data_IF_596780388509
#
_entry.id   IF_596780388509
#
_cell.length_a   1.000
_cell.length_b   1.000
_cell.length_c   1.000
_cell.angle_alpha   90.00
_cell.angle_beta   90.00
_cell.angle_gamma   90.00
#
_symmetry.space_group_name_H-M   'P 1'
#
loop_
_entity.id
_entity.type
_entity.pdbx_description
1 polymer ?
#
# COMPACT_ATOMS: atom_id res chain seq x y z
N UNK A 1 -22.34 -7.24 6.80
CA UNK A 1 -22.24 -8.57 7.88
C UNK A 1 -23.14 -8.60 8.76
N UNK A 2 -23.64 -7.57 9.57
CA UNK A 2 -24.24 -7.71 11.07
C UNK A 2 -25.96 -8.05 10.55
N UNK A 3 -25.89 -7.32 9.17
CA UNK A 3 -27.39 -7.54 8.21
C UNK A 3 -27.76 -8.50 7.40
N UNK A 4 -26.68 -10.15 7.89
CA UNK A 4 -26.62 -11.42 7.32
C UNK A 4 -25.76 -11.29 5.61
N UNK A 5 -25.44 -9.88 5.01
CA UNK A 5 -24.86 -9.90 3.91
C UNK A 5 -23.52 -10.45 3.92
N UNK A 6 -23.64 -11.07 2.95
CA UNK A 6 -22.64 -12.14 2.18
C UNK A 6 -21.53 -11.03 1.53
N UNK A 7 -20.36 -10.53 1.91
CA UNK A 7 -19.46 -8.98 1.76
C UNK A 7 -18.02 -9.84 0.86
N UNK A 8 -17.71 -9.33 -0.35
CA UNK A 8 -16.00 -9.59 -0.30
C UNK A 8 -15.59 -7.99 -0.21
N UNK A 9 -14.61 -7.84 0.56
CA UNK A 9 -13.70 -6.81 0.74
C UNK A 9 -12.17 -7.54 -0.07
N UNK A 10 -11.79 -6.48 -1.32
CA UNK A 10 -10.49 -6.66 -1.82
C UNK A 10 -9.68 -5.64 -1.93
N UNK A 11 -8.54 -5.76 -2.12
CA UNK A 11 -7.57 -4.44 -2.74
C UNK A 11 -6.47 -5.15 -3.32
N UNK A 12 -6.08 -4.27 -4.42
CA UNK A 12 -4.53 -4.80 -4.78
C UNK A 12 -3.33 -5.22 -3.90
N UNK A 13 -3.17 -4.62 -3.07
CA UNK A 13 -1.92 -4.66 -2.14
C UNK A 13 -2.29 -6.23 -1.54
N UNK A 14 -1.23 -6.95 -1.79
CA UNK A 14 -1.56 -8.32 -0.73
C UNK A 14 -1.28 -8.07 0.94
N UNK A 15 -0.67 -7.15 1.16
CA UNK A 15 0.22 -6.89 2.75
C UNK A 15 -1.09 -6.18 3.39
N UNK A 16 -1.88 -5.09 2.44
CA UNK A 16 -3.17 -4.90 3.04
C UNK A 16 -4.11 -5.43 3.08
N UNK A 17 -4.60 -6.75 2.05
CA UNK A 17 -5.15 -7.57 2.59
C UNK A 17 -5.31 -8.53 3.58
N UNK A 18 -3.59 -8.86 3.82
CA UNK A 18 -3.40 -9.92 4.96
C UNK A 18 -3.67 -8.57 6.38
N UNK A 19 -3.47 -7.67 6.23
CA UNK A 19 -3.76 -6.94 7.25
C UNK A 19 -5.21 -6.60 7.87
N UNK A 20 -6.16 -6.52 6.82
CA UNK A 20 -7.24 -5.99 6.65
C UNK A 20 -8.30 -7.59 7.44
N UNK A 21 -7.32 -9.14 6.73
CA UNK A 21 -7.91 -9.91 7.37
C UNK A 21 -7.92 -10.41 8.45
N UNK A 22 -6.88 -9.83 8.97
CA UNK A 22 -6.58 -10.45 11.13
C UNK A 22 -7.26 -9.27 11.28
N UNK A 23 -7.67 -7.83 10.97
CA UNK A 23 -8.55 -7.07 11.58
C UNK A 23 -9.96 -7.02 11.52
N UNK A 24 -10.12 -7.53 10.68
CA UNK A 24 -11.99 -8.06 10.36
C UNK A 24 -12.15 -9.60 10.75
N UNK A 25 -12.43 -9.62 11.97
CA UNK A 25 -12.91 -11.29 12.23
C UNK A 25 -14.93 -11.39 12.21
N UNK A 26 -14.96 -11.54 10.70
CA UNK A 26 -16.38 -11.81 10.44
C UNK A 26 -16.47 -12.89 9.71
N UNK A 27 -17.11 -14.00 9.83
CA UNK A 27 -17.19 -15.37 8.86
C UNK A 27 -18.22 -14.72 7.64
N UNK A 28 -18.85 -13.42 7.49
CA UNK A 28 -19.97 -12.87 6.29
C UNK A 28 -19.00 -12.00 5.42
N UNK A 29 -17.78 -11.76 5.48
CA UNK A 29 -16.75 -10.92 5.02
C UNK A 29 -15.79 -11.86 4.76
N UNK A 30 -15.38 -11.87 3.31
CA UNK A 30 -14.50 -13.09 2.90
C UNK A 30 -13.28 -11.38 2.76
N UNK A 31 -12.24 -11.72 3.30
CA UNK A 31 -11.21 -10.32 2.88
C UNK A 31 -9.75 -10.65 2.07
N UNK A 32 -9.41 -10.57 0.98
CA UNK A 32 -8.71 -11.16 0.37
C UNK A 32 -7.71 -9.99 -0.60
N UNK A 33 -6.56 -10.40 -1.42
CA UNK A 33 -5.92 -9.73 -2.51
C UNK A 33 -6.72 -10.35 -3.98
N UNK A 34 -7.19 -9.30 -4.62
CA UNK A 34 -7.80 -9.18 -5.76
C UNK A 34 -7.34 -10.79 -6.82
N UNK A 35 -6.30 -10.55 -7.15
CA UNK A 35 -5.75 -11.90 -8.00
C UNK A 35 -5.86 -13.07 -6.88
N UNK A 36 -5.09 -13.13 -5.49
CA UNK A 36 -4.90 -13.96 -5.04
C UNK A 36 -6.42 -14.91 -4.66
N UNK A 37 -7.49 -14.07 -4.52
CA UNK A 37 -9.06 -14.10 -4.15
C UNK A 37 -9.05 -15.02 -5.88
N UNK A 38 -9.25 -14.62 -6.92
CA UNK A 38 -9.38 -15.51 -8.24
C UNK A 38 -8.89 -16.52 -8.17
N UNK A 39 -7.42 -16.67 -8.29
CA UNK A 39 -6.67 -18.10 -8.10
C UNK A 39 -7.53 -19.17 -7.58
N UNK A 40 -7.21 -18.22 -5.92
CA UNK A 40 -7.85 -19.59 -5.20
C UNK A 40 -9.01 -20.21 -5.57
N UNK A 41 -9.93 -19.42 -6.14
CA UNK A 41 -11.88 -19.91 -6.02
C UNK A 41 -11.82 -20.82 -7.57
N UNK A 42 -11.09 -20.06 -8.55
CA UNK A 42 -11.08 -21.16 -9.70
C UNK A 42 -10.18 -22.55 -9.45
N UNK A 43 -9.09 -22.16 -8.79
CA UNK A 43 -8.07 -23.23 -8.48
C UNK A 43 -8.87 -24.56 -7.66
N UNK A 44 -9.83 -24.05 -6.66
CA UNK A 44 -11.22 -24.69 -5.66
C UNK A 44 -11.69 -25.80 -6.75
N UNK A 45 -12.17 -25.39 -8.31
CA UNK A 45 -12.64 -25.96 -9.07
C UNK A 45 -12.13 -26.89 -9.67
N UNK A 46 -10.82 -26.37 -10.29
CA UNK A 46 -9.84 -27.13 -11.42
C UNK A 46 -8.50 -26.88 -10.43
N UNK A 47 -8.18 -28.17 -9.10
CA UNK A 47 -6.74 -28.23 -9.09
C UNK A 47 -5.58 -28.57 -9.99
N UNK A 48 -5.83 -28.67 -11.34
CA UNK A 48 -4.93 -28.56 -12.13
C UNK A 48 -4.98 -27.25 -12.66
N UNK A 49 -5.46 -25.96 -12.07
CA UNK A 49 -5.22 -25.02 -12.50
C UNK A 49 -4.42 -24.08 -11.43
N UNK A 50 -3.16 -23.93 -12.19
CA UNK A 50 -1.97 -22.95 -12.21
C UNK A 50 -1.50 -22.10 -12.73
N UNK A 51 -0.47 -20.76 -12.17
CA UNK A 51 0.30 -20.06 -13.01
C UNK A 51 0.84 -21.04 -13.93
N UNK A 52 1.57 -19.67 -15.05
CA UNK A 52 2.22 -20.02 -15.77
C UNK A 52 4.02 -19.96 -15.38
N UNK A 53 4.69 -20.83 -15.95
CA UNK A 53 6.36 -20.59 -15.34
C UNK A 53 6.66 -19.77 -15.83
N UNK A 54 6.54 -19.17 -16.89
CA UNK A 54 6.83 -18.09 -18.14
C UNK A 54 7.32 -16.80 -17.68
N UNK A 55 8.08 -15.72 -17.67
CA UNK A 55 7.66 -14.33 -16.76
C UNK A 55 7.08 -13.60 -17.50
N UNK A 56 6.86 -13.98 -18.78
CA UNK A 56 6.17 -12.70 -19.46
C UNK A 56 4.65 -13.22 -19.53
N UNK A 57 4.44 -14.57 -19.42
CA UNK A 57 3.61 -15.61 -19.04
C UNK A 57 2.66 -15.22 -17.89
N UNK A 58 3.46 -15.15 -16.86
CA UNK A 58 3.16 -14.44 -15.84
C UNK A 58 2.03 -13.19 -15.48
N UNK A 59 2.94 -12.27 -15.99
CA UNK A 59 2.17 -10.69 -16.09
C UNK A 59 0.77 -10.80 -16.77
N UNK A 60 1.08 -11.29 -17.73
CA UNK A 60 -0.67 -11.62 -19.06
C UNK A 60 -1.12 -12.57 -18.25
N UNK A 61 -1.33 -13.46 -17.73
CA UNK A 61 -2.01 -14.37 -16.61
C UNK A 61 -2.52 -13.55 -15.70
N UNK A 62 -1.98 -12.71 -15.29
CA UNK A 62 -2.56 -11.71 -13.53
C UNK A 62 -3.44 -10.45 -14.53
N UNK A 63 -2.85 -10.31 -15.89
CA UNK A 63 -3.56 -8.56 -15.95
C UNK A 63 -4.67 -9.22 -16.87
N UNK A 64 -4.48 -10.22 -17.46
CA UNK A 64 -6.13 -10.68 -18.52
C UNK A 64 -6.52 -11.92 -18.21
N UNK A 65 -5.70 -13.10 -18.97
CA UNK A 65 -6.83 -14.28 -18.61
C UNK A 65 -7.07 -14.84 -17.02
N UNK A 66 -6.37 -14.74 -16.36
CA UNK A 66 -7.28 -14.68 -14.59
C UNK A 66 -8.07 -13.96 -14.39
N UNK A 67 -8.34 -12.69 -14.19
CA UNK A 67 -9.22 -12.27 -14.26
C UNK A 67 -10.84 -11.91 -15.71
N UNK A 68 -10.71 -12.85 -16.86
CA UNK A 68 -11.54 -13.08 -18.04
C UNK A 68 -11.86 -14.44 -17.72
N UNK A 69 -11.24 -15.71 -17.18
CA UNK A 69 -11.63 -17.03 -16.61
C UNK A 69 -12.35 -16.94 -15.61
N UNK A 70 -12.22 -16.05 -14.10
CA UNK A 70 -13.13 -15.49 -13.61
C UNK A 70 -14.25 -14.80 -13.64
N UNK A 71 -14.43 -13.99 -14.90
CA UNK A 71 -15.52 -13.19 -15.21
C UNK A 71 -16.34 -14.06 -15.72
N UNK A 72 -15.93 -15.20 -16.48
CA UNK A 72 -16.41 -16.44 -17.31
C UNK A 72 -17.14 -17.39 -15.59
N UNK A 73 -16.35 -17.78 -15.06
CA UNK A 73 -17.27 -18.86 -13.99
C UNK A 73 -17.90 -18.02 -12.89
N UNK A 74 -17.87 -16.60 -12.39
CA UNK A 74 -18.65 -16.09 -11.84
C UNK A 74 -20.25 -15.34 -12.08
N UNK A 75 -20.08 -15.36 -14.20
CA UNK A 75 -21.12 -14.62 -14.48
C UNK A 75 -21.91 -16.00 -14.93
N UNK A 76 -21.18 -17.48 -14.67
CA UNK A 76 -22.29 -18.72 -14.74
C UNK A 76 -22.98 -19.13 -13.11
N UNK A 77 -22.62 -18.33 -12.21
CA UNK A 77 -23.12 -19.17 -11.12
C UNK A 77 -24.55 -18.36 -10.92
N UNK A 78 -25.35 -19.27 -9.78
CA UNK A 78 -26.61 -18.67 -9.55
C UNK A 78 -26.55 -17.52 -8.81
N UNK A 79 -27.51 -16.56 -8.81
CA UNK A 79 -27.72 -15.64 -7.98
C UNK A 79 -27.37 -15.72 -6.71
N UNK A 80 -27.90 -16.57 -6.00
CA UNK A 80 -27.74 -16.64 -4.47
C UNK A 80 -26.35 -16.74 -3.95
N UNK A 81 -25.27 -17.65 -5.04
CA UNK A 81 -24.30 -17.75 -4.61
C UNK A 81 -22.79 -16.33 -4.77
N UNK A 82 -23.83 -15.77 -5.45
CA UNK A 82 -23.17 -13.84 -5.91
C UNK A 82 -23.04 -13.28 -4.15
N UNK A 83 -21.90 -12.60 -4.23
CA UNK A 83 -22.10 -11.31 -2.91
C UNK A 83 -23.29 -10.13 -3.18
N UNK A 84 -23.21 -10.27 -1.73
CA UNK A 84 -24.86 -9.53 -1.53
C UNK A 84 -24.12 -7.72 -1.61
N UNK A 85 -22.99 -7.33 -1.17
CA UNK A 85 -21.54 -6.49 -1.21
C UNK A 85 -20.55 -6.73 -1.69
N UNK A 86 -19.81 -5.47 -2.53
CA UNK A 86 -18.25 -5.74 -3.22
C UNK A 86 -17.82 -4.34 -2.42
N UNK A 87 -16.54 -4.73 -1.46
CA UNK A 87 -16.21 -3.43 -1.25
C UNK A 87 -14.50 -3.44 -2.35
N UNK A 88 -13.98 -2.55 -2.63
CA UNK A 88 -12.70 -2.45 -3.35
C UNK A 88 -12.08 -1.15 -2.70
N UNK A 89 -11.07 -1.48 -2.00
CA UNK A 89 -10.17 -0.72 -1.08
C UNK A 89 -8.65 -0.67 -2.41
N UNK A 90 -8.23 0.65 -2.39
CA UNK A 90 -7.26 1.15 -3.10
C UNK A 90 -7.61 1.11 -4.78
N UNK A 91 -8.65 1.14 -5.16
CA UNK A 91 -9.62 1.27 -6.64
C UNK A 91 -8.74 1.77 -7.69
N UNK A 92 -8.23 3.12 -7.40
CA UNK A 92 -7.08 3.43 -8.32
C UNK A 92 -5.96 2.74 -8.67
N UNK A 93 -5.66 1.27 -8.15
CA UNK A 93 -4.79 0.46 -8.75
C UNK A 93 -5.45 -0.78 -9.41
N UNK A 94 -6.55 -0.34 -9.73
CA UNK A 94 -7.30 -1.93 -10.62
C UNK A 94 -7.49 -1.09 -12.28
N UNK A 95 -7.43 -2.25 -13.00
CA UNK A 95 -7.65 -2.02 -14.19
C UNK A 95 -9.06 -1.75 -14.54
N UNK A 96 -9.34 -1.10 -15.85
CA UNK A 96 -10.98 -0.94 -16.33
C UNK A 96 -11.52 -2.73 -16.46
N UNK A 97 -11.01 -3.94 -17.04
CA UNK A 97 -11.13 -5.30 -17.16
C UNK A 97 -11.94 -5.90 -15.87
N UNK A 98 -10.98 -5.08 -14.62
CA UNK A 98 -11.01 -6.64 -13.27
C UNK A 98 -12.40 -5.68 -12.97
N UNK A 99 -12.93 -4.26 -13.15
CA UNK A 99 -14.09 -4.04 -12.96
C UNK A 99 -14.98 -4.83 -13.02
N UNK A 100 -15.03 -4.88 -14.70
CA UNK A 100 -16.33 -5.71 -15.08
C UNK A 100 -16.37 -7.61 -14.30
N UNK A 101 -15.05 -8.16 -13.91
CA UNK A 101 -14.45 -8.82 -13.54
C UNK A 101 -15.64 -9.03 -11.89
N UNK A 102 -15.39 -8.20 -11.66
CA UNK A 102 -15.77 -7.68 -9.78
C UNK A 102 -16.98 -7.62 -10.05
N UNK A 103 -17.70 -6.98 -11.08
CA UNK A 103 -19.08 -6.64 -11.34
C UNK A 103 -20.00 -7.73 -11.78
N UNK A 104 -19.34 -8.99 -11.79
CA UNK A 104 -19.98 -10.49 -12.39
C UNK A 104 -20.47 -10.94 -11.26
N UNK A 105 -19.70 -11.12 -9.87
CA UNK A 105 -19.56 -11.52 -9.06
C UNK A 105 -20.42 -11.09 -7.89
N UNK A 106 -21.16 -9.85 -8.13
CA UNK A 106 -22.26 -9.26 -7.36
C UNK A 106 -23.55 -9.52 -8.06
N UNK A 107 -24.69 -10.12 -6.95
CA UNK A 107 -25.91 -9.53 -7.13
C UNK A 107 -26.35 -8.36 -7.74
N UNK A 108 -27.54 -8.60 -8.22
CA UNK A 108 -28.04 -7.31 -9.62
C UNK A 108 -28.36 -6.27 -8.11
N UNK A 109 -28.78 -6.31 -7.63
CA UNK A 109 -29.26 -5.84 -6.58
C UNK A 109 -28.15 -5.15 -5.52
N UNK A 110 -27.24 -6.06 -5.52
CA UNK A 110 -26.09 -5.83 -4.41
C UNK A 110 -25.09 -4.39 -4.82
N UNK A 111 -24.87 -4.32 -3.28
CA UNK A 111 -23.50 -2.96 -3.00
C UNK A 111 -22.12 -3.13 -3.84
N UNK A 112 -21.86 -2.41 -4.63
CA UNK A 112 -20.76 -1.82 -5.06
C UNK A 112 -20.13 -0.56 -4.41
N UNK A 113 -19.07 -0.65 -3.16
CA UNK A 113 -18.24 0.32 -3.47
C UNK A 113 -16.92 0.59 -3.51
N UNK A 114 -16.42 1.31 -4.42
CA UNK A 114 -14.67 1.64 -4.47
C UNK A 114 -14.61 2.59 -3.91
N UNK A 115 -13.54 2.78 -3.21
CA UNK A 115 -12.63 3.62 -2.38
C UNK A 115 -11.34 3.57 -3.05
N UNK A 116 -10.50 4.97 -3.69
CA UNK A 116 -10.19 5.52 -4.62
C UNK A 116 -9.25 6.96 -3.81
N UNK A 117 -8.03 7.41 -3.60
CA UNK A 117 -7.14 8.25 -4.09
C UNK A 117 -6.49 8.58 -5.13
N UNK A 118 -6.71 9.13 -6.17
CA UNK A 118 -6.33 9.45 -7.21
C UNK A 118 -4.56 9.74 -7.01
N UNK A 119 -4.62 10.43 -5.59
CA UNK A 119 -2.61 10.98 -5.61
C UNK A 119 -2.44 10.01 -5.33
N UNK A 120 -2.84 8.58 -4.61
CA UNK A 120 -1.83 7.48 -4.47
C UNK A 120 -1.52 6.50 -5.57
N UNK A 121 -1.97 6.63 -6.94
CA UNK A 121 -1.99 6.26 -8.02
C UNK A 121 0.11 5.60 -8.25
N UNK A 122 0.33 4.67 -7.86
CA UNK A 122 1.91 4.49 -8.53
C UNK A 122 1.77 3.13 -8.60
N UNK A 123 1.41 2.63 -9.79
CA UNK A 123 1.15 1.09 -10.46
C UNK A 123 1.19 1.53 -11.43
N UNK A 124 0.62 2.42 -12.27
CA UNK A 124 0.93 3.06 -13.54
C UNK A 124 -0.78 3.31 -13.89
N UNK A 125 -1.81 2.56 -13.23
CA UNK A 125 -2.93 1.93 -13.83
C UNK A 125 -3.83 3.60 -14.51
N UNK A 126 -4.75 3.14 -15.67
CA UNK A 126 -5.54 4.94 -15.71
C UNK A 126 -6.83 4.80 -14.97
N UNK A 127 -6.24 5.77 -13.89
CA UNK A 127 -7.39 6.30 -13.21
C UNK A 127 -8.73 6.78 -14.24
N UNK A 128 -8.64 6.75 -15.37
CA UNK A 128 -9.77 7.90 -16.01
C UNK A 128 -11.16 6.86 -16.05
N UNK A 129 -10.72 5.19 -15.91
CA UNK A 129 -11.77 4.75 -15.86
C UNK A 129 -12.88 5.42 -14.19
N UNK A 130 -12.10 5.22 -13.14
CA UNK A 130 -12.88 5.64 -11.94
C UNK A 130 -13.30 6.89 -12.26
N UNK A 131 -13.03 7.62 -13.22
CA UNK A 131 -13.35 9.40 -13.27
C UNK A 131 -15.10 9.09 -14.11
N UNK A 132 -14.97 7.88 -14.91
CA UNK A 132 -16.06 7.58 -15.91
C UNK A 132 -17.41 7.35 -14.68
N UNK A 133 -17.05 5.90 -13.61
CA UNK A 133 -17.86 6.03 -12.66
C UNK A 133 -18.78 6.73 -12.01
N UNK A 134 -20.28 6.75 -11.38
CA UNK A 134 -20.81 7.61 -10.55
C UNK A 134 -19.94 7.35 -9.37
N UNK A 135 -19.84 8.88 -8.96
CA UNK A 135 -18.88 9.50 -7.46
C UNK A 135 -19.98 9.79 -6.85
N UNK A 136 -19.80 9.32 -5.45
CA UNK A 136 -20.47 9.84 -4.07
C UNK A 136 -19.95 11.22 -3.67
N UNK A 137 -21.16 12.21 -3.67
CA UNK A 137 -21.13 13.24 -3.33
C UNK A 137 -20.15 13.98 -1.84
N UNK A 138 -20.09 12.30 -1.05
CA UNK A 138 -19.31 12.32 -0.02
C UNK A 138 -17.98 12.31 0.37
N UNK A 139 -16.89 12.91 0.01
CA UNK A 139 -15.66 13.11 -0.06
C UNK A 139 -15.09 12.61 1.47
N UNK A 140 -14.16 11.58 1.85
CA UNK A 140 -13.36 11.23 2.89
C UNK A 140 -12.46 12.60 3.18
N UNK A 141 -12.87 14.10 3.82
CA UNK A 141 -11.38 14.97 3.50
C UNK A 141 -10.76 14.96 5.21
N UNK A 142 -10.76 14.28 6.40
CA UNK A 142 -10.64 14.60 7.52
C UNK A 142 -9.17 13.30 7.18
N UNK A 143 -8.19 13.29 7.78
CA UNK A 143 -6.89 12.64 8.07
C UNK A 143 -6.48 12.46 9.68
N UNK A 144 -7.23 11.07 9.36
CA UNK A 144 -6.97 10.24 10.69
C UNK A 144 -5.98 10.05 11.48
N UNK A 145 -4.67 9.33 10.41
CA UNK A 145 -3.64 8.97 10.51
C UNK A 145 -2.63 9.91 10.85
N UNK A 146 -2.16 11.09 10.29
CA UNK A 146 -0.86 11.56 10.43
C UNK A 146 -1.32 13.00 11.21
N UNK A 147 -0.14 12.66 12.13
CA UNK A 147 -0.29 14.20 12.51
C UNK A 147 0.08 15.71 11.66
N UNK A 148 -0.49 16.93 12.26
CA UNK A 148 -0.63 18.17 11.49
C UNK A 148 0.70 18.50 10.76
N UNK A 149 1.84 17.82 11.69
CA UNK A 149 3.54 18.62 11.15
C UNK A 149 3.42 18.31 9.94
N UNK A 150 3.21 16.30 10.11
CA UNK A 150 3.18 16.16 8.59
C UNK A 150 2.30 15.62 7.88
N UNK A 151 1.19 16.39 7.80
CA UNK A 151 0.19 16.79 7.43
C UNK A 151 0.19 18.23 6.21
N UNK A 152 0.86 18.90 7.17
CA UNK A 152 1.14 20.03 6.64
C UNK A 152 2.40 20.05 5.31
N UNK A 153 3.48 19.57 6.05
CA UNK A 153 4.48 18.88 5.03
C UNK A 153 4.00 18.16 3.76
N UNK A 154 3.19 17.32 3.82
CA UNK A 154 2.55 16.63 2.78
C UNK A 154 1.80 18.03 1.19
N UNK A 155 0.94 18.32 2.12
CA UNK A 155 0.50 19.81 1.44
C UNK A 155 1.33 20.25 1.05
N UNK A 156 2.12 21.20 1.79
CA UNK A 156 2.89 21.73 1.13
C UNK A 156 3.95 21.43 -0.27
N UNK A 157 4.16 19.92 -0.06
CA UNK A 157 5.46 19.37 -1.09
C UNK A 157 4.59 18.47 -2.52
N UNK A 158 2.83 18.38 -1.77
CA UNK A 158 2.72 17.26 -2.48
C UNK A 158 1.05 18.39 -3.00
N UNK A 159 0.64 19.70 -3.32
CA UNK A 159 -0.53 20.19 -3.13
C UNK A 159 -1.75 19.57 -4.21
N UNK A 160 -1.02 18.87 -5.31
CA UNK A 160 -2.16 18.14 -6.04
C UNK A 160 -2.73 17.05 -4.80
N UNK A 161 -2.01 16.21 -4.10
CA UNK A 161 -2.77 15.21 -3.58
C UNK A 161 -3.27 14.99 -2.35
N UNK A 162 -2.71 16.33 -1.51
CA UNK A 162 -3.34 16.52 -0.01
C UNK A 162 -4.00 18.03 -0.02
N UNK A 163 -5.58 17.76 0.13
CA UNK A 163 -6.10 18.37 0.85
C UNK A 163 -7.26 18.67 2.35
N UNK A 164 -6.39 17.64 3.40
CA UNK A 164 -7.06 16.93 4.43
C UNK A 164 -7.02 17.91 5.51
N UNK A 165 -8.01 18.01 6.06
CA UNK A 165 -7.79 18.53 7.74
C UNK A 165 -7.29 17.32 8.86
N UNK A 166 -6.21 17.88 9.09
CA UNK A 166 -5.96 16.60 10.67
C UNK A 166 -6.70 16.82 11.40
N UNK A 167 -7.25 15.58 12.33
CA UNK A 167 -7.46 15.08 13.54
C UNK A 167 -6.80 15.07 14.63
N UNK A 168 -5.29 14.93 14.33
CA UNK A 168 -4.24 14.63 15.44
C UNK A 168 -3.40 16.11 15.40
N UNK A 169 -3.84 17.12 16.15
CA UNK A 169 -3.21 18.09 16.22
C UNK A 169 -1.75 18.23 16.96
N UNK A 170 -0.64 19.01 16.36
CA UNK A 170 0.66 19.14 16.61
C UNK A 170 1.54 18.17 15.33
N UNK A 171 2.50 17.85 16.52
CA UNK A 171 3.43 16.60 16.06
C UNK A 171 4.76 16.93 16.02
N UNK A 172 5.68 16.39 15.99
CA UNK A 172 7.16 17.11 15.81
C UNK A 172 7.41 17.16 13.67
N UNK A 173 8.21 17.82 13.91
CA UNK A 173 9.04 18.32 12.70
C UNK A 173 9.50 17.28 12.06
N UNK A 174 9.13 17.45 10.33
CA UNK A 174 9.61 16.50 9.53
C UNK A 174 10.97 16.69 9.32
N UNK A 175 11.66 15.44 9.44
CA UNK A 175 13.37 15.85 9.81
C UNK A 175 13.71 15.15 8.15
N UNK A 176 14.77 16.02 7.70
CA UNK A 176 15.70 15.98 6.24
C UNK A 176 16.80 16.29 6.03
N UNK A 177 17.32 15.27 5.87
CA UNK A 177 18.54 14.58 5.83
C UNK A 177 19.27 14.19 4.10
N UNK A 178 20.42 14.89 3.79
CA UNK A 178 20.99 15.09 2.35
C UNK A 178 22.10 13.87 2.80
N UNK A 179 22.61 13.15 1.39
CA UNK A 179 23.66 12.16 1.30
C UNK A 179 24.41 12.12 0.27
N UNK A 180 25.77 12.26 -0.09
CA UNK A 180 25.89 12.08 -1.20
C UNK A 180 26.58 10.39 -1.59
N UNK A 181 26.92 9.64 -0.38
CA UNK A 181 27.44 8.43 -0.53
C UNK A 181 26.27 7.57 -0.14
N UNK A 182 25.88 6.05 -0.77
CA UNK A 182 25.24 5.31 0.27
C UNK A 182 25.61 4.98 1.96
N UNK A 183 26.77 5.20 2.05
CA UNK A 183 27.40 4.75 3.27
C UNK A 183 27.46 5.83 4.15
N UNK A 184 27.14 7.24 3.83
CA UNK A 184 26.59 8.39 4.43
C UNK A 184 24.97 7.77 4.78
N UNK A 185 24.29 7.54 4.10
CA UNK A 185 22.66 7.33 4.38
C UNK A 185 22.93 6.44 5.47
N UNK A 186 23.65 5.18 5.03
CA UNK A 186 23.39 4.23 6.24
C UNK A 186 23.57 4.70 7.79
N UNK A 187 24.70 5.56 7.35
CA UNK A 187 25.51 6.25 8.94
C UNK A 187 24.62 7.34 9.75
N UNK A 188 23.61 8.03 8.81
CA UNK A 188 22.36 8.51 8.74
C UNK A 188 21.46 8.09 9.68
N UNK A 189 21.15 7.07 8.95
CA UNK A 189 19.92 6.25 9.69
C UNK A 189 20.54 5.57 10.72
N UNK A 190 21.43 4.83 11.27
CA UNK A 190 22.10 4.33 12.03
C UNK A 190 22.12 5.09 13.62
N UNK A 191 22.26 6.13 13.06
CA UNK A 191 22.37 7.59 13.96
C UNK A 191 20.75 7.47 14.41
N UNK A 192 20.50 8.23 13.86
CA UNK A 192 18.76 8.46 14.32
C UNK A 192 17.74 7.09 14.67
N UNK A 193 17.81 6.25 14.27
CA UNK A 193 17.14 5.07 15.02
C UNK A 193 17.92 5.03 16.03
N UNK A 194 19.55 5.05 16.34
CA UNK A 194 20.07 4.66 17.84
C UNK A 194 19.62 5.99 18.70
N UNK A 195 19.14 7.35 18.26
CA UNK A 195 18.64 8.41 19.03
C UNK A 195 17.65 8.31 19.55
N UNK A 196 16.20 7.37 18.56
CA UNK A 196 14.97 7.23 18.72
C UNK A 196 14.89 6.45 19.64
N UNK A 197 15.51 4.99 19.64
CA UNK A 197 16.05 3.98 20.83
C UNK A 197 16.04 4.51 22.12
N UNK A 198 17.26 5.19 21.77
CA UNK A 198 17.90 5.42 23.39
C UNK A 198 16.74 6.40 24.06
N UNK A 199 15.99 6.92 23.52
CA UNK A 199 14.86 8.07 23.56
C UNK A 199 13.13 6.77 24.50
N UNK A 200 13.61 5.55 24.25
CA UNK A 200 13.05 4.45 24.79
C UNK A 200 11.78 4.07 23.64
N UNK A 201 12.04 4.43 22.26
CA UNK A 201 11.10 4.01 21.38
C UNK A 201 11.77 2.62 21.12
N UNK A 202 10.37 1.71 20.63
CA UNK A 202 11.01 0.21 20.53
C UNK A 202 11.08 0.12 18.78
N UNK A 203 12.01 -0.80 18.82
CA UNK A 203 12.54 -0.81 16.94
C UNK A 203 11.88 -1.54 16.27
N UNK A 204 10.49 -1.69 16.54
CA UNK A 204 9.24 -2.79 16.08
C UNK A 204 8.04 -1.11 15.56
N UNK A 205 8.34 0.03 16.36
CA UNK A 205 7.77 0.88 15.85
C UNK A 205 7.79 2.25 14.75
N UNK A 206 9.38 1.50 14.08
CA UNK A 206 10.11 2.22 13.11
C UNK A 206 9.87 1.06 12.34
N UNK A 207 10.03 1.93 11.13
CA UNK A 207 9.69 1.05 9.56
C UNK A 207 10.42 2.12 8.58
N UNK A 208 11.72 1.43 7.95
CA UNK A 208 12.38 1.63 6.97
C UNK A 208 11.96 1.73 5.93
N UNK A 209 11.12 2.80 4.89
CA UNK A 209 10.67 2.50 3.56
C UNK A 209 11.42 3.16 2.59
N UNK A 210 11.86 2.33 1.39
CA UNK A 210 12.55 2.50 0.17
C UNK A 210 11.70 2.46 -1.34
N UNK A 211 12.48 3.02 -1.48
CA UNK A 211 11.49 2.95 -3.77
C UNK A 211 12.05 1.06 -3.83
N UNK A 212 12.94 1.04 -3.40
CA UNK A 212 13.99 -0.53 -4.12
C UNK A 212 13.98 -1.17 -2.38
N UNK A 213 13.91 -2.33 -3.16
CA UNK A 213 13.90 -3.75 -1.88
C UNK A 213 15.48 -3.25 -1.25
N UNK A 214 15.79 -4.24 -0.33
CA UNK A 214 16.81 -4.00 0.56
C UNK A 214 17.65 -4.20 0.00
N UNK A 215 18.32 -5.06 -0.83
CA UNK A 215 19.89 -5.51 -1.47
C UNK A 215 19.44 -4.44 -2.62
N UNK A 216 18.88 -3.55 -3.02
CA UNK A 216 19.06 -2.49 -4.13
C UNK A 216 18.96 -1.48 -3.22
N UNK A 217 19.23 -1.42 -1.90
CA UNK A 217 19.35 0.17 -1.24
C UNK A 217 20.67 0.10 -0.61
N UNK A 218 20.73 1.30 0.24
CA UNK A 218 21.81 1.34 1.38
C UNK A 218 22.45 0.43 2.08
N UNK A 219 20.99 -0.51 2.44
CA UNK A 219 20.80 -1.22 3.60
C UNK A 219 21.21 -2.58 2.64
N UNK A 220 21.58 -3.05 1.61
CA UNK A 220 21.49 -4.20 0.84
C UNK A 220 22.95 -5.29 1.89
N UNK A 221 23.33 -4.93 2.29
CA UNK A 221 24.39 -6.06 3.28
C UNK A 221 24.34 -6.05 4.64
N UNK A 222 23.36 -5.13 5.20
CA UNK A 222 22.97 -4.83 6.23
C UNK A 222 21.86 -5.67 6.97
N UNK A 223 21.96 -6.56 7.97
CA UNK A 223 21.16 -7.56 8.34
C UNK A 223 21.17 -7.22 9.90
N UNK A 224 21.61 -6.07 10.62
CA UNK A 224 21.82 -5.28 11.82
C UNK A 224 21.83 -3.81 11.50
N UNK A 225 21.17 -2.83 11.45
CA UNK A 225 21.67 -1.37 12.22
C UNK A 225 22.17 -1.39 13.42
N UNK A 226 23.50 -1.21 13.74
CA UNK A 226 24.46 -1.52 15.20
C UNK A 226 24.29 -2.80 15.06
N UNK A 227 22.96 -3.00 16.37
CA UNK A 227 22.50 -4.52 17.13
C UNK A 227 21.27 -4.25 17.02
N UNK A 228 20.60 -4.29 15.79
CA UNK A 228 19.21 -3.94 15.51
C UNK A 228 18.59 -4.85 14.75
N UNK A 229 18.59 -5.98 14.76
CA UNK A 229 18.05 -6.56 13.67
C UNK A 229 16.81 -5.97 12.54
N UNK A 230 17.36 -5.86 11.23
CA UNK A 230 16.11 -5.66 10.17
C UNK A 230 15.72 -6.87 9.56
N UNK A 231 14.26 -6.55 9.90
CA UNK A 231 12.91 -7.77 9.37
C UNK A 231 11.79 -7.20 8.18
N UNK A 232 11.37 -8.26 7.52
CA UNK A 232 10.70 -8.23 6.94
C UNK A 232 9.33 -7.45 7.61
N UNK A 233 8.35 -7.03 6.91
CA UNK A 233 6.94 -6.52 7.99
C UNK A 233 6.35 -7.39 8.60
N UNK A 234 6.43 -8.63 8.27
CA UNK A 234 5.40 -9.65 8.92
C UNK A 234 6.47 -10.45 9.70
N UNK A 235 7.47 -9.85 10.24
CA UNK A 235 8.44 -10.73 11.33
C UNK A 235 7.96 -10.22 12.61
N UNK A 236 8.03 -11.20 13.46
CA UNK A 236 7.42 -10.89 14.44
C UNK A 236 8.31 -10.80 15.94
N UNK A 237 9.61 -10.84 15.43
CA UNK A 237 10.73 -10.19 16.41
C UNK A 237 10.49 -8.97 16.89
N UNK A 238 10.24 -8.57 18.17
CA UNK A 238 9.57 -7.03 18.50
C UNK A 238 10.80 -6.40 19.05
N UNK A 239 12.39 -6.76 18.40
CA UNK A 239 13.57 -6.00 18.50
C UNK A 239 14.08 -5.89 17.39
N UNK A 240 13.37 -6.17 15.85
CA UNK A 240 13.46 -6.07 14.83
C UNK A 240 12.91 -4.54 14.02
N UNK A 241 13.94 -4.02 13.73
CA UNK A 241 13.07 -2.87 12.82
C UNK A 241 12.65 -3.24 11.61
N UNK A 242 11.42 -2.32 10.60
CA UNK A 242 10.61 -2.99 9.53
C UNK A 242 11.22 -2.55 8.24
N UNK A 243 11.93 -3.41 7.66
CA UNK A 243 11.65 -3.08 6.56
C UNK A 243 10.55 -3.38 5.09
N UNK A 244 10.23 -2.29 4.04
CA UNK A 244 9.69 -2.53 3.07
C UNK A 244 10.25 -1.86 1.92
N UNK A 245 9.79 -2.34 0.53
CA UNK A 245 9.77 -1.11 -0.51
C UNK A 245 8.34 -0.30 -0.22
N UNK A 246 8.32 0.86 -0.55
CA UNK A 246 7.31 1.85 -0.37
C UNK A 246 5.70 1.41 -1.07
N UNK A 247 6.11 0.55 -2.31
CA UNK A 247 4.89 0.12 -3.31
C UNK A 247 4.29 -1.55 -2.38
N UNK A 248 4.89 -1.62 -1.54
CA UNK A 248 4.66 -3.58 -0.84
C UNK A 248 3.77 -2.88 0.73
N UNK A 249 4.27 -1.54 0.76
CA UNK A 249 3.99 -0.78 2.04
C UNK A 249 2.47 -0.06 1.76
N UNK A 250 2.05 -0.22 0.88
CA UNK A 250 0.83 1.07 0.54
C UNK A 250 -0.13 0.49 1.06
N UNK A 251 -1.20 1.25 1.46
CA UNK A 251 -2.13 0.51 2.40
C UNK A 251 -1.86 0.17 3.90
N UNK A 252 -0.75 0.17 4.29
CA UNK A 252 -0.26 0.38 5.78
C UNK A 252 -0.20 1.93 6.02
N UNK A 253 0.09 1.38 7.41
CA UNK A 253 0.86 2.57 8.41
C UNK A 253 1.89 2.29 9.65
N UNK A 254 2.81 3.46 9.55
CA UNK A 254 3.76 3.05 10.63
C UNK A 254 3.90 4.20 11.87
N UNK A 255 4.23 3.85 13.14
CA UNK A 255 4.17 5.09 14.20
C UNK A 255 5.68 5.81 13.61
N UNK A 256 6.67 5.35 12.90
CA UNK A 256 7.47 5.92 12.50
C UNK A 256 8.07 5.66 11.06
N UNK A 257 8.61 6.37 10.54
CA UNK A 257 8.75 5.88 9.43
C UNK A 257 10.05 6.53 8.83
N UNK A 258 10.99 5.66 8.14
CA UNK A 258 12.35 6.22 7.52
C UNK A 258 12.02 6.24 6.27
N UNK A 259 12.05 7.06 5.50
CA UNK A 259 11.73 7.14 4.05
C UNK A 259 13.52 7.04 3.59
N UNK A 260 13.64 6.12 2.90
CA UNK A 260 15.18 6.18 2.42
C UNK A 260 15.66 6.15 0.80
N UNK A 261 16.54 6.23 0.52
CA UNK A 261 17.33 5.83 -1.14
C UNK A 261 16.22 6.78 -1.91
N UNK A 262 16.32 7.91 -1.71
CA UNK A 262 15.37 8.95 -2.51
C UNK A 262 16.11 9.53 -3.45
N UNK A 263 16.40 9.05 -4.82
CA UNK A 263 17.47 9.38 -5.73
C UNK A 263 16.06 9.92 -6.83
N UNK A 264 16.51 11.18 -7.52
CA UNK A 264 15.97 11.65 -8.83
C UNK A 264 15.72 11.16 -10.10
N UNK A 265 16.97 9.98 -10.17
CA UNK A 265 16.95 9.29 -11.20
C UNK A 265 16.65 7.80 -11.09
N UNK A 266 15.64 7.62 -9.69
CA UNK A 266 14.92 6.50 -9.43
C UNK A 266 13.72 6.37 -10.23
N UNK A 267 13.20 5.30 -11.12
CA UNK A 267 11.74 5.18 -11.74
C UNK A 267 10.65 4.95 -10.53
N UNK A 268 11.08 4.17 -8.95
CA UNK A 268 10.31 3.87 -8.22
C UNK A 268 10.39 4.94 -6.96
N UNK A 269 10.78 6.36 -7.54
CA UNK A 269 10.85 7.47 -7.10
C UNK A 269 10.57 8.67 -7.21
N UNK A 270 9.45 8.37 -7.31
CA UNK A 270 8.30 9.86 -8.64
C UNK A 270 7.70 10.02 -7.20
N UNK A 271 6.93 11.45 -7.20
CA UNK A 271 6.44 12.55 -6.40
C UNK A 271 5.26 11.40 -6.00
N UNK A 272 4.42 10.53 -6.83
CA UNK A 272 3.48 9.82 -6.20
C UNK A 272 4.08 8.57 -5.02
N UNK A 273 4.90 8.14 -5.55
CA UNK A 273 5.42 7.16 -4.69
C UNK A 273 5.87 8.05 -3.16
N UNK A 274 6.78 9.14 -3.47
CA UNK A 274 7.32 9.75 -2.14
C UNK A 274 6.24 9.92 -1.12
N UNK A 275 4.68 10.71 -1.86
CA UNK A 275 3.59 10.96 -1.13
C UNK A 275 3.23 9.77 -0.32
N UNK A 276 3.05 8.76 -1.48
CA UNK A 276 2.48 7.36 -0.72
C UNK A 276 3.67 7.34 0.36
N UNK A 277 4.58 7.07 0.08
CA UNK A 277 5.71 6.73 1.32
C UNK A 277 5.69 7.54 2.49
N UNK A 278 5.48 8.50 2.57
CA UNK A 278 5.44 9.77 3.48
C UNK A 278 4.02 9.97 4.31
N UNK A 279 3.13 9.57 3.63
CA UNK A 279 1.64 9.43 4.25
C UNK A 279 1.44 8.39 5.12
N UNK A 280 2.52 7.89 5.12
CA UNK A 280 2.33 6.10 5.92
C UNK A 280 2.94 6.23 7.46
N UNK A 281 3.37 7.37 7.78
CA UNK A 281 3.94 7.77 9.14
C UNK A 281 2.61 8.15 9.86
N UNK A 282 2.51 8.15 11.09
CA UNK A 282 1.49 8.23 12.08
C UNK A 282 1.74 9.67 12.63
N UNK A 283 3.42 9.33 13.36
CA UNK A 283 3.28 10.04 14.39
C UNK A 283 5.16 10.81 13.79
N UNK A 284 5.70 10.66 13.15
CA UNK A 284 7.72 10.84 13.16
C UNK A 284 7.94 10.34 11.38
N UNK A 285 8.26 11.60 10.85
CA UNK A 285 8.82 11.25 9.63
C UNK A 285 10.26 11.71 9.15
N UNK A 286 11.25 11.13 8.85
CA UNK A 286 12.48 10.95 8.42
C UNK A 286 13.10 10.65 7.09
N UNK A 287 12.97 11.47 6.05
CA UNK A 287 13.55 11.53 4.93
C UNK A 287 14.51 11.71 4.55
N UNK A 288 15.21 10.79 3.80
CA UNK A 288 17.17 10.50 3.43
C UNK A 288 17.24 10.59 1.90
N UNK A 289 17.81 11.57 1.58
CA UNK A 289 17.60 11.80 -0.10
C UNK A 289 19.44 12.37 -0.68
N UNK A 290 19.56 11.63 -1.79
CA UNK A 290 20.56 12.46 -2.33
C UNK A 290 20.67 13.92 -2.72
N UNK A 291 21.89 14.59 -2.88
CA UNK A 291 22.16 15.95 -3.30
C UNK A 291 21.35 16.43 -4.35
N UNK A 292 21.54 15.12 -5.00
CA UNK A 292 20.84 15.87 -6.62
C UNK A 292 19.30 15.81 -6.54
N UNK A 293 18.60 15.46 -5.18
CA UNK A 293 17.08 15.10 -4.90
C UNK A 293 16.43 16.36 -4.73
N UNK A 294 15.93 16.95 -5.85
CA UNK A 294 14.73 17.87 -5.39
C UNK A 294 13.50 17.44 -5.22
N UNK A 295 12.63 17.58 -4.22
CA UNK A 295 11.27 17.48 -3.59
C UNK A 295 10.61 18.75 -4.59
N UNK A 296 10.57 19.72 -4.93
CA UNK A 296 10.04 20.51 -5.69
C UNK A 296 8.85 19.59 -7.25
N UNK A 297 7.69 19.39 -6.87
CA UNK A 297 6.75 19.46 -7.77
C UNK A 297 6.83 20.88 -8.38
N UNK A 298 7.59 21.12 -9.80
CA UNK A 298 7.34 22.38 -10.93
C UNK A 298 5.83 22.17 -10.89
#
# INVERSE_FOLDING_TARGET
ANQGLKVLLTCFNKNLAGYLRKEIDSPKITTANFHDFLFRTLQGQNPAFSVPDEPEAISEFFAITLPELAFDYFSSLPHQEKFDALIVDEGQDFEEEWYYCLRSMLKEDGYFYIFADPGQSIFGTDAAFLKKLPQSKHRLTQNLRNTETINNWLCQNFPQNTSLRTRLPGGLPVNVFCWQEPQEEKRLIEKEVGRLISQGIRPKRITILSPNSKEKSSLADTDFLKHWPIGTINDVNPHAIRYSTIRSFKGLEADIVFLIGLKEWNYACTPADIYVGASRARYLLYLFHHQDFSLKET
#
